data_IF_979464130662
#
_entry.id   IF_979464130662
#
_cell.length_a   1.000
_cell.length_b   1.000
_cell.length_c   1.000
_cell.angle_alpha   90.00
_cell.angle_beta   90.00
_cell.angle_gamma   90.00
#
_symmetry.space_group_name_H-M   'P 1'
#
loop_
_entity.id
_entity.type
_entity.pdbx_description
1 polymer ?
#
# COMPACT_ATOMS: atom_id res chain seq x y z
N UNK A 1 -18.24 -15.17 0.80
CA UNK A 1 -17.26 -14.42 -0.11
C UNK A 1 -16.81 -13.08 0.91
N UNK A 2 -16.04 -13.21 1.51
CA UNK A 2 -15.76 -11.64 2.20
C UNK A 2 -15.57 -10.28 0.97
N UNK A 3 -16.16 -9.62 0.98
CA UNK A 3 -15.86 -8.10 0.33
C UNK A 3 -14.46 -8.04 0.31
N UNK A 4 -13.44 -7.96 -0.60
CA UNK A 4 -12.35 -7.20 -0.48
C UNK A 4 -12.38 -6.11 0.02
N UNK A 5 -11.75 -5.17 0.50
CA UNK A 5 -11.47 -4.59 0.82
C UNK A 5 -11.41 -3.14 0.28
N UNK A 6 -11.45 -1.98 0.23
CA UNK A 6 -10.94 -0.89 -0.88
C UNK A 6 -9.09 -1.31 -1.10
N UNK A 7 -8.89 -1.31 -2.28
CA UNK A 7 -7.18 -1.25 -2.88
C UNK A 7 -6.55 -0.41 -2.99
N UNK A 8 -5.10 -0.30 -2.19
CA UNK A 8 -4.65 1.28 -1.62
C UNK A 8 -3.15 0.37 -2.25
N UNK A 9 -2.91 1.57 -3.65
CA UNK A 9 -1.02 1.35 -3.85
C UNK A 9 -0.29 2.60 -3.19
N UNK A 10 0.18 2.39 -2.68
CA UNK A 10 1.29 3.41 -2.09
C UNK A 10 2.56 3.67 -3.03
N UNK A 11 3.31 4.61 -3.53
CA UNK A 11 4.14 4.53 -4.05
C UNK A 11 5.13 5.83 -3.43
N UNK A 12 6.05 5.35 -2.89
CA UNK A 12 7.19 6.23 -2.25
C UNK A 12 8.61 5.59 -2.02
N UNK A 13 9.74 6.32 -2.01
CA UNK A 13 11.26 5.70 -2.51
C UNK A 13 11.77 5.82 -0.99
N UNK A 14 10.88 5.99 0.01
CA UNK A 14 11.36 5.65 1.23
C UNK A 14 10.52 4.70 2.11
N UNK A 15 11.74 3.79 2.46
CA UNK A 15 10.64 2.56 3.18
C UNK A 15 10.53 2.83 4.41
N UNK A 16 10.83 3.56 5.58
CA UNK A 16 10.27 4.15 6.42
C UNK A 16 8.65 4.63 6.40
N UNK A 17 8.72 5.68 5.66
CA UNK A 17 6.97 5.93 5.18
C UNK A 17 6.08 4.28 4.66
N UNK A 18 6.58 3.93 3.45
CA UNK A 18 5.62 2.98 3.30
C UNK A 18 5.29 2.05 4.54
N UNK A 19 6.19 1.28 5.55
CA UNK A 19 6.07 0.96 6.47
C UNK A 19 4.89 1.87 7.40
N UNK A 20 5.02 3.09 7.60
CA UNK A 20 4.40 3.60 8.60
C UNK A 20 2.85 3.61 7.85
N UNK A 21 2.86 4.26 6.34
CA UNK A 21 1.17 3.84 5.36
C UNK A 21 0.72 2.69 5.28
N UNK A 22 1.55 1.38 4.86
CA UNK A 22 1.32 0.13 5.07
C UNK A 22 0.43 -0.27 6.50
N UNK A 23 1.13 -0.12 7.72
CA UNK A 23 -0.08 -0.56 8.75
C UNK A 23 -1.30 0.29 9.48
N UNK A 24 -0.91 1.89 8.70
CA UNK A 24 -1.99 2.31 9.01
C UNK A 24 -3.09 2.41 8.34
N UNK A 25 -2.98 2.23 6.89
CA UNK A 25 -3.95 1.37 6.25
C UNK A 25 -4.60 0.51 6.35
N UNK A 26 -3.55 -0.87 6.56
CA UNK A 26 -4.37 -1.90 6.73
C UNK A 26 -4.94 -1.63 8.21
N UNK A 27 -4.84 -1.01 8.96
CA UNK A 27 -5.25 -1.27 10.27
C UNK A 27 -6.75 -0.58 10.32
N UNK A 28 -6.96 0.00 9.12
CA UNK A 28 -8.06 0.93 8.69
C UNK A 28 -8.90 0.05 7.76
N UNK A 29 -8.36 -1.79 7.49
CA UNK A 29 -9.29 -2.48 6.62
C UNK A 29 -8.89 -2.57 5.29
N UNK A 30 -7.80 -1.45 4.55
CA UNK A 30 -7.59 -1.24 2.97
C UNK A 30 -6.48 -2.24 3.02
N UNK A 31 -6.90 -3.09 1.95
CA UNK A 31 -5.76 -3.91 1.09
C UNK A 31 -4.39 -3.37 0.42
N UNK A 32 -3.13 -3.37 1.09
CA UNK A 32 -2.00 -2.22 0.76
C UNK A 32 -1.45 -2.57 0.20
N UNK A 33 -0.84 -2.18 -1.15
CA UNK A 33 0.13 -2.85 -2.09
C UNK A 33 0.97 -1.55 -1.40
N UNK A 34 2.55 -1.81 -1.93
CA UNK A 34 3.96 -0.77 -1.80
C UNK A 34 4.47 -1.08 -3.55
N UNK A 35 5.22 0.17 -3.79
CA UNK A 35 5.82 -0.15 -4.29
C UNK A 35 6.82 0.98 -4.28
N UNK A 36 8.37 0.71 -4.52
CA UNK A 36 9.76 1.71 -4.10
C UNK A 36 9.56 2.76 -5.42
N UNK A 37 9.36 2.74 -6.71
CA UNK A 37 9.68 3.41 -7.51
C UNK A 37 8.28 3.20 -9.15
N UNK A 38 8.19 4.71 -9.39
CA UNK A 38 7.25 4.37 -10.36
C UNK A 38 7.07 2.96 -12.10
N UNK A 39 7.98 2.29 -11.62
CA UNK A 39 8.12 1.72 -12.70
C UNK A 39 7.51 0.02 -12.01
N UNK A 40 7.76 -0.23 -10.99
CA UNK A 40 7.30 -1.26 -10.29
C UNK A 40 5.89 -0.77 -9.78
N UNK A 41 5.27 0.48 -10.06
CA UNK A 41 3.81 0.80 -9.57
C UNK A 41 2.91 0.49 -10.74
N UNK A 42 3.80 0.30 -11.89
CA UNK A 42 2.34 0.41 -12.88
C UNK A 42 3.26 -1.31 -13.70
N UNK A 43 3.88 -1.95 -13.04
CA UNK A 43 4.30 -3.35 -13.74
C UNK A 43 2.90 -4.44 -13.35
#
# INVERSE_FOLDING_TARGET
MKAKGKRILVVDDELPIQRILRRNLSASGYDVLVADDGEQAVE
#
